data_IF_528390956424
#
_entry.id   IF_528390956424
#
_cell.length_a   1.000
_cell.length_b   1.000
_cell.length_c   1.000
_cell.angle_alpha   90.00
_cell.angle_beta   90.00
_cell.angle_gamma   90.00
#
_symmetry.space_group_name_H-M   'P 1'
#
loop_
_entity.id
_entity.type
_entity.pdbx_description
1 polymer ?
#
# COMPACT_ATOMS: atom_id res chain seq x y z
N UNK A 1 18.21 -32.75 21.33
CA UNK A 1 16.67 -32.63 20.40
C UNK A 1 16.21 -31.75 21.32
N UNK A 2 16.43 -30.54 20.81
CA UNK A 2 15.21 -29.26 22.20
C UNK A 2 14.61 -28.31 20.85
N UNK A 3 13.67 -28.33 20.75
CA UNK A 3 13.48 -27.07 19.64
C UNK A 3 13.29 -25.82 20.16
N UNK A 4 14.22 -24.99 19.01
CA UNK A 4 14.65 -23.50 18.55
C UNK A 4 13.20 -23.10 18.31
N UNK A 5 12.60 -22.46 18.85
CA UNK A 5 11.40 -21.41 18.46
C UNK A 5 11.78 -20.63 17.07
N UNK A 6 10.64 -20.76 16.17
CA UNK A 6 11.22 -20.48 14.47
C UNK A 6 11.43 -18.47 14.74
N UNK A 7 12.04 -18.05 15.76
CA UNK A 7 12.49 -16.55 15.60
C UNK A 7 13.63 -16.17 16.18
N UNK A 8 14.34 -17.49 16.05
CA UNK A 8 16.18 -16.94 16.29
C UNK A 8 16.76 -16.06 15.46
N UNK A 9 16.75 -14.68 16.05
CA UNK A 9 18.15 -13.36 15.43
C UNK A 9 19.25 -14.44 15.21
N UNK A 10 19.45 -14.28 13.75
CA UNK A 10 21.13 -13.60 13.25
C UNK A 10 20.90 -12.35 13.00
N UNK A 11 21.15 -11.54 14.35
CA UNK A 11 21.58 -10.01 14.09
C UNK A 11 23.07 -10.00 13.41
N UNK A 12 23.26 -9.63 12.34
CA UNK A 12 24.66 -9.20 11.73
C UNK A 12 24.51 -7.44 12.52
N UNK A 13 25.17 -6.83 12.83
CA UNK A 13 25.96 -5.84 13.59
C UNK A 13 25.45 -4.30 12.22
N UNK A 14 25.45 -5.00 11.15
CA UNK A 14 25.87 -3.76 10.20
C UNK A 14 24.74 -3.98 9.42
N UNK A 15 23.66 -4.67 9.41
CA UNK A 15 22.43 -4.77 8.75
C UNK A 15 21.38 -5.08 9.35
N UNK A 16 20.26 -4.22 10.02
CA UNK A 16 19.13 -4.53 10.86
C UNK A 16 17.92 -5.55 9.50
N UNK A 17 17.91 -6.17 9.17
CA UNK A 17 17.09 -6.86 8.21
C UNK A 17 16.70 -8.50 9.28
N UNK A 18 15.77 -8.34 9.56
CA UNK A 18 15.17 -9.63 9.72
C UNK A 18 14.73 -10.45 8.91
N UNK A 19 15.40 -11.45 8.66
CA UNK A 19 15.64 -12.54 7.24
C UNK A 19 13.95 -13.20 6.77
N UNK A 20 13.23 -12.65 7.80
CA UNK A 20 11.78 -13.21 7.12
C UNK A 20 10.52 -12.75 7.74
N UNK A 21 10.51 -11.11 7.89
CA UNK A 21 9.23 -9.99 8.16
C UNK A 21 9.27 -9.71 6.54
N UNK A 22 7.74 -9.56 6.35
CA UNK A 22 8.03 -8.51 4.81
C UNK A 22 7.77 -7.41 4.96
N UNK A 23 8.41 -7.19 4.58
CA UNK A 23 9.54 -5.70 4.49
C UNK A 23 8.48 -4.64 3.67
N UNK A 24 7.50 -4.08 5.20
CA UNK A 24 7.04 -2.92 4.87
C UNK A 24 7.64 -2.21 3.70
N UNK A 25 6.63 -1.68 2.54
CA UNK A 25 6.95 -0.83 1.58
C UNK A 25 7.94 0.43 2.08
N UNK A 26 9.12 0.27 1.81
CA UNK A 26 9.99 1.65 2.43
C UNK A 26 9.53 3.15 1.78
N UNK A 27 8.31 3.86 2.44
CA UNK A 27 7.90 4.82 1.53
C UNK A 27 9.24 6.33 1.76
N UNK A 28 9.29 6.08 0.37
CA UNK A 28 10.33 7.41 0.75
C UNK A 28 9.63 8.80 -0.67
N UNK A 29 10.85 9.92 -1.08
CA UNK A 29 10.53 10.59 -2.05
C UNK A 29 10.15 10.44 -3.31
N UNK A 30 10.74 8.97 -3.89
CA UNK A 30 10.50 8.43 -5.01
C UNK A 30 9.24 7.71 -5.19
N UNK A 31 8.41 7.29 -3.97
CA UNK A 31 7.24 6.34 -3.71
C UNK A 31 6.10 6.84 -4.82
N UNK A 32 5.80 5.95 -5.55
CA UNK A 32 4.57 6.65 -6.33
C UNK A 32 3.37 5.71 -5.73
N UNK A 33 2.06 6.78 -6.48
CA UNK A 33 0.96 6.33 -5.52
C UNK A 33 -0.34 6.17 -6.29
N UNK A 34 -0.97 5.28 -5.89
CA UNK A 34 -1.81 4.51 -6.26
C UNK A 34 -3.33 4.37 -5.91
N UNK A 35 -4.61 4.14 -5.91
CA UNK A 35 -5.83 4.24 -5.12
C UNK A 35 -7.05 3.62 -5.43
N UNK A 36 -7.70 3.03 -4.47
CA UNK A 36 -9.55 2.90 -4.58
C UNK A 36 -10.35 4.27 -3.99
N UNK A 37 -10.72 4.57 -5.11
CA UNK A 37 -11.83 5.70 -4.84
C UNK A 37 -13.13 4.83 -3.99
N UNK A 38 -13.98 4.85 -3.64
CA UNK A 38 -14.99 4.43 -2.96
C UNK A 38 -15.60 4.93 -1.53
N UNK A 39 -17.00 4.98 -1.09
CA UNK A 39 -17.94 5.45 0.18
C UNK A 39 -18.86 4.73 0.34
N UNK A 40 -18.83 3.87 1.36
CA UNK A 40 -17.28 3.78 2.06
C UNK A 40 -16.69 2.95 2.16
N UNK A 41 -15.09 3.01 1.89
CA UNK A 41 -14.12 2.20 0.92
C UNK A 41 -13.37 1.58 2.42
N UNK A 42 -13.40 1.76 3.64
CA UNK A 42 -12.36 1.35 4.13
C UNK A 42 -12.47 -0.63 4.16
N UNK A 43 -13.96 -1.25 4.29
CA UNK A 43 -13.96 -2.45 4.12
C UNK A 43 -13.18 -3.33 2.78
N UNK A 44 -13.00 -2.69 1.64
CA UNK A 44 -11.86 -3.31 0.96
C UNK A 44 -10.45 -3.87 0.90
N UNK A 45 -10.42 -4.85 0.53
CA UNK A 45 -9.37 -5.91 0.28
C UNK A 45 -8.34 -5.35 -0.62
N UNK A 46 -9.18 -4.33 -1.55
CA UNK A 46 -7.72 -3.77 -2.49
C UNK A 46 -6.14 -3.40 -2.60
N UNK A 47 -6.51 -2.68 -1.30
CA UNK A 47 -4.99 -1.86 -0.70
C UNK A 47 -4.06 -2.82 -0.30
N UNK A 48 -4.65 -4.04 0.70
CA UNK A 48 -3.98 -4.82 1.20
C UNK A 48 -3.15 -5.80 -0.20
N UNK A 49 -3.84 -6.63 -1.23
CA UNK A 49 -3.67 -6.72 -2.67
C UNK A 49 -2.62 -6.29 -3.50
N UNK A 50 -2.80 -5.65 -3.41
CA UNK A 50 -2.27 -4.18 -4.28
C UNK A 50 -0.42 -3.98 -3.65
N UNK A 51 -0.65 -3.61 -2.55
CA UNK A 51 0.43 -3.21 -1.43
C UNK A 51 1.08 -4.79 -1.69
N UNK A 52 1.19 -5.79 -1.53
CA UNK A 52 1.44 -7.16 -1.34
C UNK A 52 1.74 -7.74 -2.77
N UNK A 53 1.05 -7.37 -3.69
CA UNK A 53 1.53 -7.56 -5.33
C UNK A 53 2.67 -6.51 -5.78
N UNK A 54 2.88 -4.88 -5.81
CA UNK A 54 4.34 -4.22 -5.47
C UNK A 54 5.15 -4.67 -4.62
N UNK A 55 4.93 -5.13 -3.56
CA UNK A 55 6.23 -5.69 -2.45
C UNK A 55 6.71 -6.89 -3.23
N UNK A 56 5.68 -8.13 -3.40
CA UNK A 56 6.46 -9.50 -4.68
C UNK A 56 7.47 -8.77 -5.82
N UNK A 57 7.21 -7.93 -6.45
CA UNK A 57 7.42 -7.43 -7.27
C UNK A 57 8.85 -6.06 -7.22
N UNK A 58 9.02 -5.80 -6.27
CA UNK A 58 9.99 -4.90 -5.56
C UNK A 58 9.40 -3.57 -6.19
N UNK A 59 8.79 -3.14 -6.42
CA UNK A 59 7.95 -2.09 -6.69
C UNK A 59 7.95 -0.87 -5.84
N UNK A 60 8.78 0.19 -5.97
CA UNK A 60 8.52 1.30 -4.75
C UNK A 60 6.67 2.25 -4.67
N UNK A 61 5.89 1.37 -4.50
CA UNK A 61 4.32 1.52 -5.24
C UNK A 61 3.71 1.69 -4.04
N UNK A 62 2.80 2.32 -3.79
CA UNK A 62 1.78 2.46 -2.59
C UNK A 62 0.59 2.47 -3.13
N UNK A 63 -0.69 1.70 -2.63
CA UNK A 63 -1.52 2.07 -2.86
C UNK A 63 -2.65 2.13 -1.37
N UNK A 64 -3.56 2.99 -1.59
CA UNK A 64 -4.11 3.71 -0.77
C UNK A 64 -5.80 3.41 -0.67
N UNK A 65 -6.54 3.70 -0.08
CA UNK A 65 -7.95 3.90 0.18
C UNK A 65 -8.43 4.87 0.23
N UNK A 66 -9.12 5.44 -0.50
CA UNK A 66 -9.68 6.88 -0.66
C UNK A 66 -11.03 7.16 -0.55
N UNK A 67 -11.35 7.44 0.68
CA UNK A 67 -13.01 7.84 1.17
C UNK A 67 -13.12 8.85 0.56
N UNK A 68 -13.67 8.97 -0.34
CA UNK A 68 -14.51 10.35 -1.44
C UNK A 68 -16.31 10.31 -1.59
N UNK A 69 -16.65 11.50 -0.80
CA UNK A 69 -17.93 11.29 -0.81
C UNK A 69 -18.67 11.61 -1.81
N UNK A 70 -20.16 10.72 -2.37
CA UNK A 70 -20.68 11.17 -4.02
C UNK A 70 -20.78 12.40 -4.24
N UNK A 71 -20.63 13.26 -3.56
CA UNK A 71 -20.68 15.00 -4.47
C UNK A 71 -19.57 15.64 -4.24
N UNK A 72 -17.96 15.06 -3.92
CA UNK A 72 -16.65 15.14 -3.75
C UNK A 72 -16.16 14.75 -5.08
N UNK A 73 -16.94 13.71 -5.41
CA UNK A 73 -15.63 12.43 -6.43
C UNK A 73 -15.19 13.64 -7.92
N UNK A 74 -15.89 14.77 -8.12
CA UNK A 74 -14.96 15.50 -8.84
C UNK A 74 -14.00 16.23 -8.57
N UNK A 75 -13.90 16.82 -7.48
CA UNK A 75 -12.85 17.40 -6.74
C UNK A 75 -12.01 16.51 -6.43
N UNK A 76 -12.06 15.10 -6.47
CA UNK A 76 -11.26 13.88 -5.84
C UNK A 76 -10.64 13.97 -7.11
N UNK A 77 -10.83 13.70 -8.38
CA UNK A 77 -10.57 13.06 -9.85
C UNK A 77 -9.95 13.94 -9.86
N UNK A 78 -10.13 15.10 -9.92
CA UNK A 78 -9.30 16.70 -10.76
C UNK A 78 -8.39 16.85 -9.55
N UNK A 79 -8.03 16.50 -8.42
CA UNK A 79 -6.94 16.71 -7.35
C UNK A 79 -6.24 15.64 -7.72
N UNK A 80 -5.92 14.37 -8.14
CA UNK A 80 -5.13 13.44 -8.06
C UNK A 80 -3.64 13.41 -8.85
N UNK A 81 -3.82 14.50 -10.23
CA UNK A 81 -2.54 15.03 -10.61
C UNK A 81 -2.04 16.08 -10.10
N UNK A 82 -1.95 16.69 -9.14
CA UNK A 82 -1.57 17.25 -8.16
C UNK A 82 -1.16 16.94 -7.53
N UNK A 83 -1.94 15.90 -6.65
CA UNK A 83 -1.06 14.70 -5.20
C UNK A 83 -0.36 13.67 -6.45
N UNK A 84 0.39 13.80 -7.95
CA UNK A 84 1.10 12.81 -8.43
C UNK A 84 0.76 11.37 -8.23
N UNK A 85 -0.73 11.35 -8.07
CA UNK A 85 -1.31 9.70 -8.36
C UNK A 85 -1.41 9.56 -9.70
N UNK A 86 -0.63 8.05 -9.45
CA UNK A 86 -0.29 7.47 -11.11
C UNK A 86 -1.78 6.48 -11.66
N UNK A 87 -2.58 6.61 -10.84
CA UNK A 87 -3.74 5.94 -11.03
C UNK A 87 -4.88 5.61 -9.84
N UNK A 88 -6.07 4.55 -10.07
CA UNK A 88 -7.31 5.09 -9.04
C UNK A 88 -7.64 4.06 -9.60
N UNK A 89 -8.25 2.72 -9.15
CA UNK A 89 -9.56 2.53 -9.08
C UNK A 89 -10.89 2.64 -8.12
N UNK A 90 -11.63 2.75 -8.99
CA UNK A 90 -13.15 3.71 -8.56
C UNK A 90 -13.91 2.13 -7.90
N UNK A 91 -14.73 2.33 -7.21
CA UNK A 91 -15.83 1.61 -6.40
C UNK A 91 -17.27 2.11 -6.41
N UNK A 92 -18.04 1.34 -6.17
CA UNK A 92 -19.65 2.26 -5.43
C UNK A 92 -19.62 3.45 -4.50
N UNK A 93 -19.94 4.18 -4.83
CA UNK A 93 -21.45 4.65 -5.20
C UNK A 93 -20.60 5.14 -6.57
N UNK A 94 -19.27 5.16 -7.26
CA UNK A 94 -18.88 6.26 -8.12
C UNK A 94 -18.82 5.50 -9.88
N UNK A 95 -19.19 4.49 -9.95
CA UNK A 95 -18.99 3.85 -10.92
C UNK A 95 -20.11 4.03 -11.82
#
# INVERSE_FOLDING_TARGET
>A
MRALSIGQLLVNRSNYQLLNYPKMTSINGKTQLTGLIGWPVSHSFSPAMHNAAAQALGLNWVYVPLAVAPDQVETAVSSLSALNFRGVNVTVPHK
#
